data_IF_028489187427
#
_entry.id   IF_028489187427
#
_cell.length_a   1.000
_cell.length_b   1.000
_cell.length_c   1.000
_cell.angle_alpha   90.00
_cell.angle_beta   90.00
_cell.angle_gamma   90.00
#
_symmetry.space_group_name_H-M   'P 1'
#
loop_
_entity.id
_entity.type
_entity.pdbx_description
1 polymer ?
#
# COMPACT_ATOMS: atom_id res chain seq x y z
N UNK A 1 -23.40 -30.51 -42.87
CA UNK A 1 -22.36 -29.52 -43.30
C UNK A 1 -21.22 -30.06 -42.28
N UNK A 2 -19.99 -30.23 -43.39
CA UNK A 2 -18.59 -30.06 -42.30
C UNK A 2 -18.49 -29.37 -41.30
N UNK A 3 -17.66 -29.56 -40.25
CA UNK A 3 -17.15 -29.00 -39.31
C UNK A 3 -16.22 -27.68 -39.69
N UNK A 4 -16.04 -27.58 -40.95
CA UNK A 4 -14.69 -26.43 -41.56
C UNK A 4 -16.02 -25.79 -42.21
N UNK A 5 -16.94 -25.83 -42.69
CA UNK A 5 -18.17 -25.31 -43.61
C UNK A 5 -18.67 -24.20 -42.34
N UNK A 6 -18.54 -24.65 -40.98
CA UNK A 6 -19.57 -23.97 -39.72
C UNK A 6 -18.34 -23.43 -39.28
N UNK A 7 -16.82 -23.22 -38.87
CA UNK A 7 -15.95 -22.42 -38.35
C UNK A 7 -16.29 -21.42 -39.35
N UNK A 8 -15.76 -21.01 -41.14
CA UNK A 8 -16.18 -20.45 -41.88
C UNK A 8 -17.72 -19.62 -41.68
N UNK A 9 -18.46 -20.02 -41.50
CA UNK A 9 -19.61 -18.73 -41.37
C UNK A 9 -18.95 -17.79 -39.86
N UNK A 10 -18.55 -18.84 -38.77
CA UNK A 10 -17.92 -17.71 -37.43
C UNK A 10 -16.89 -16.53 -37.75
N UNK A 11 -15.72 -17.03 -38.68
CA UNK A 11 -14.70 -16.44 -39.38
C UNK A 11 -14.89 -15.37 -40.44
N UNK A 12 -16.47 -15.47 -41.12
CA UNK A 12 -17.12 -14.32 -41.67
C UNK A 12 -17.10 -13.04 -41.15
N UNK A 13 -18.29 -13.86 -40.15
CA UNK A 13 -19.09 -12.80 -39.32
C UNK A 13 -17.95 -11.91 -38.11
N UNK A 14 -16.68 -12.61 -37.82
CA UNK A 14 -16.06 -11.95 -37.14
C UNK A 14 -14.96 -11.18 -38.11
N UNK A 15 -15.03 -11.03 -39.68
CA UNK A 15 -14.11 -10.28 -40.55
C UNK A 15 -14.80 -8.90 -40.23
N UNK A 16 -16.19 -9.44 -40.58
CA UNK A 16 -17.13 -8.16 -40.93
C UNK A 16 -17.32 -7.36 -40.23
N UNK A 17 -17.57 -7.57 -39.20
CA UNK A 17 -17.78 -6.66 -37.74
C UNK A 17 -16.38 -6.10 -37.42
N UNK A 18 -14.79 -6.46 -37.94
CA UNK A 18 -13.87 -6.33 -38.16
C UNK A 18 -13.55 -5.09 -38.53
N UNK A 19 -13.67 -5.20 -39.63
CA UNK A 19 -14.32 -4.32 -41.06
C UNK A 19 -14.93 -3.16 -40.95
N UNK A 20 -16.26 -3.32 -40.11
CA UNK A 20 -16.77 -2.54 -39.86
C UNK A 20 -16.30 -1.49 -38.79
N UNK A 21 -16.00 -2.29 -37.86
CA UNK A 21 -15.67 -0.84 -36.79
C UNK A 21 -14.30 -0.13 -37.24
N UNK A 22 -13.87 -0.50 -38.01
CA UNK A 22 -12.26 -0.33 -38.54
C UNK A 22 -12.55 1.01 -39.70
N UNK A 23 -13.21 0.57 -40.43
CA UNK A 23 -13.96 1.65 -41.47
C UNK A 23 -14.77 2.69 -40.86
N UNK A 24 -15.42 2.76 -39.83
CA UNK A 24 -16.18 3.63 -39.09
C UNK A 24 -15.28 4.99 -38.30
N UNK A 25 -14.32 4.24 -37.51
CA UNK A 25 -13.18 5.08 -36.41
C UNK A 25 -12.55 5.43 -37.57
N UNK A 26 -12.25 4.83 -38.93
CA UNK A 26 -11.80 5.85 -40.00
C UNK A 26 -12.31 7.18 -40.54
N UNK A 27 -13.82 6.61 -41.12
CA UNK A 27 -14.53 7.74 -41.04
C UNK A 27 -14.55 8.89 -40.71
N UNK A 28 -15.21 8.11 -38.61
CA UNK A 28 -15.36 9.01 -37.92
C UNK A 28 -13.96 9.61 -37.64
N UNK A 29 -12.86 10.33 -38.65
CA UNK A 29 -11.80 11.31 -38.03
C UNK A 29 -12.20 12.34 -38.61
N UNK A 30 -12.85 12.75 -39.84
CA UNK A 30 -13.26 13.78 -40.51
C UNK A 30 -14.47 14.45 -40.26
N UNK A 31 -14.57 15.56 -39.84
CA UNK A 31 -15.77 16.37 -39.12
C UNK A 31 -17.07 16.02 -39.83
N UNK A 32 -16.79 16.56 -41.23
CA UNK A 32 -17.49 16.31 -42.97
C UNK A 32 -18.34 15.02 -42.73
N UNK A 33 -17.59 13.97 -42.14
CA UNK A 33 -18.21 12.73 -42.54
C UNK A 33 -19.51 12.15 -41.15
N UNK A 34 -19.50 12.94 -39.82
CA UNK A 34 -20.35 12.54 -38.81
C UNK A 34 -21.39 13.00 -39.08
N UNK A 35 -22.29 13.80 -39.52
CA UNK A 35 -23.53 13.76 -39.95
C UNK A 35 -24.28 12.45 -40.65
N UNK A 36 -23.40 12.43 -41.51
CA UNK A 36 -23.58 11.15 -42.70
C UNK A 36 -23.45 9.73 -41.83
N UNK A 37 -22.64 9.51 -40.98
CA UNK A 37 -22.75 8.48 -40.28
C UNK A 37 -24.00 8.14 -38.66
N UNK A 38 -24.14 9.77 -38.48
CA UNK A 38 -25.36 9.64 -37.64
C UNK A 38 -26.73 9.56 -38.57
N UNK A 39 -27.20 10.26 -39.67
CA UNK A 39 -28.00 9.36 -40.21
C UNK A 39 -28.20 8.15 -40.94
N UNK A 40 -27.15 7.43 -40.82
CA UNK A 40 -26.94 5.92 -41.37
C UNK A 40 -27.03 5.15 -39.73
N UNK A 41 -27.42 5.36 -38.94
CA UNK A 41 -27.63 5.05 -37.77
C UNK A 41 -26.70 4.50 -36.98
N UNK A 42 -25.46 4.95 -37.06
CA UNK A 42 -23.95 4.37 -36.88
C UNK A 42 -24.00 4.13 -35.12
N UNK A 43 -24.42 5.12 -34.38
CA UNK A 43 -24.36 4.80 -32.98
C UNK A 43 -25.27 3.24 -32.37
N UNK A 44 -26.22 3.26 -33.11
CA UNK A 44 -26.76 1.50 -32.76
C UNK A 44 -26.20 0.74 -33.40
N UNK A 45 -25.51 0.54 -34.01
CA UNK A 45 -24.56 -0.04 -34.72
C UNK A 45 -23.23 -0.70 -33.68
N UNK A 46 -23.17 0.24 -33.69
CA UNK A 46 -21.37 0.48 -32.57
C UNK A 46 -21.75 0.04 -31.57
N UNK A 47 -23.21 0.13 -30.32
CA UNK A 47 -23.23 -0.01 -29.16
C UNK A 47 -23.64 -1.46 -29.24
N UNK A 48 -23.95 -2.44 -29.49
CA UNK A 48 -23.89 -3.81 -29.10
C UNK A 48 -22.56 -4.36 -29.62
N UNK A 49 -21.37 -3.72 -30.25
CA UNK A 49 -20.02 -4.30 -30.25
C UNK A 49 -19.21 -4.22 -29.52
N UNK A 50 -19.68 -2.92 -27.94
CA UNK A 50 -18.95 -2.56 -27.06
C UNK A 50 -18.69 -3.95 -26.26
N UNK A 51 -19.75 -4.68 -26.45
CA UNK A 51 -20.07 -6.31 -25.61
C UNK A 51 -19.29 -7.39 -26.29
N UNK A 52 -18.94 -6.91 -27.74
CA UNK A 52 -17.75 -7.72 -28.75
C UNK A 52 -16.69 -8.64 -27.66
N UNK A 53 -17.25 -10.32 -28.27
CA UNK A 53 -16.05 -11.39 -27.67
C UNK A 53 -14.65 -11.30 -28.08
N UNK A 54 -14.25 -10.39 -28.73
CA UNK A 54 -13.54 -9.97 -29.26
C UNK A 54 -12.95 -8.71 -29.19
N UNK A 55 -11.47 -8.91 -28.66
CA UNK A 55 -10.90 -7.50 -28.02
C UNK A 55 -10.89 -6.06 -28.88
N UNK A 56 -9.99 -6.72 -29.92
CA UNK A 56 -10.00 -5.69 -31.15
C UNK A 56 -11.36 -4.88 -31.62
N UNK A 57 -12.38 -5.61 -31.78
CA UNK A 57 -13.73 -5.43 -32.23
C UNK A 57 -14.22 -4.06 -31.31
N UNK A 58 -14.40 -4.40 -29.88
CA UNK A 58 -14.76 -4.00 -28.76
C UNK A 58 -13.76 -2.29 -28.74
N UNK A 59 -12.30 -2.45 -28.62
CA UNK A 59 -11.51 -1.54 -28.62
C UNK A 59 -11.66 -0.35 -30.11
N UNK A 60 -11.91 -0.67 -30.79
CA UNK A 60 -12.41 0.04 -32.33
C UNK A 60 -13.53 0.48 -32.31
N UNK A 61 -14.74 -0.35 -31.94
CA UNK A 61 -15.96 -0.07 -31.89
C UNK A 61 -15.75 0.86 -30.58
N UNK A 62 -15.44 1.24 -29.60
CA UNK A 62 -14.95 2.36 -28.37
C UNK A 62 -14.85 3.71 -29.16
N UNK A 63 -13.38 3.26 -30.00
CA UNK A 63 -12.21 3.97 -30.93
C UNK A 63 -13.56 5.07 -31.90
N UNK A 64 -14.06 4.54 -32.16
CA UNK A 64 -15.04 4.93 -33.30
C UNK A 64 -16.33 5.99 -32.63
N UNK A 65 -17.14 5.42 -31.90
CA UNK A 65 -17.63 6.29 -30.88
C UNK A 65 -16.96 7.49 -30.16
N UNK A 66 -15.81 7.31 -29.60
CA UNK A 66 -14.88 8.36 -28.83
C UNK A 66 -15.26 9.61 -29.81
N UNK A 67 -14.34 9.38 -31.32
CA UNK A 67 -14.15 10.12 -32.25
C UNK A 67 -15.82 10.97 -33.22
N UNK A 68 -16.96 9.91 -32.92
CA UNK A 68 -18.38 10.58 -33.36
C UNK A 68 -18.64 11.29 -32.24
N UNK A 69 -18.49 11.26 -31.26
CA UNK A 69 -18.94 12.30 -29.95
C UNK A 69 -18.06 13.77 -29.90
N UNK A 70 -16.34 13.42 -30.24
CA UNK A 70 -15.88 14.46 -30.54
C UNK A 70 -15.83 15.62 -31.70
N UNK A 71 -16.64 15.24 -32.48
CA UNK A 71 -17.08 16.42 -33.38
C UNK A 71 -18.38 16.19 -33.12
N UNK A 72 -19.66 16.19 -32.62
CA UNK A 72 -20.68 16.47 -32.29
C UNK A 72 -21.69 15.99 -31.30
N UNK A 73 -22.28 17.27 -30.70
CA UNK A 73 -22.76 17.53 -29.57
C UNK A 73 -24.21 16.72 -28.87
N UNK A 74 -25.06 16.05 -29.69
CA UNK A 74 -26.15 15.29 -30.35
C UNK A 74 -25.77 13.90 -30.04
N UNK A 75 -24.51 13.63 -30.52
CA UNK A 75 -24.07 12.64 -30.72
C UNK A 75 -23.36 11.96 -29.18
N UNK A 76 -22.33 12.96 -28.65
CA UNK A 76 -22.20 12.81 -27.38
C UNK A 76 -23.21 13.12 -26.36
N UNK A 77 -24.47 13.38 -26.53
CA UNK A 77 -25.17 13.13 -25.17
C UNK A 77 -26.24 12.17 -25.68
N UNK A 78 -25.98 11.37 -26.75
CA UNK A 78 -26.49 10.09 -27.10
C UNK A 78 -25.87 9.15 -26.57
N UNK A 79 -24.03 9.32 -26.71
CA UNK A 79 -22.86 8.23 -25.55
C UNK A 79 -23.55 8.34 -24.33
N UNK A 80 -23.93 9.97 -24.03
CA UNK A 80 -23.70 9.65 -22.37
C UNK A 80 -25.29 9.26 -22.07
N UNK A 81 -26.15 9.63 -22.54
CA UNK A 81 -27.77 9.05 -22.24
C UNK A 81 -28.18 7.33 -22.74
N UNK A 82 -27.03 7.13 -23.38
CA UNK A 82 -27.38 5.89 -24.07
C UNK A 82 -26.93 4.62 -23.07
N UNK A 83 -26.34 5.13 -22.19
CA UNK A 83 -26.02 3.62 -21.03
C UNK A 83 -24.10 3.14 -21.91
N UNK A 84 -23.95 4.09 -22.74
CA UNK A 84 -22.75 3.81 -23.83
C UNK A 84 -21.01 4.03 -22.84
N UNK A 85 -21.53 4.72 -21.70
CA UNK A 85 -20.21 5.52 -21.39
C UNK A 85 -19.95 4.26 -20.06
N UNK A 86 -21.08 3.20 -19.38
CA UNK A 86 -20.64 2.47 -18.32
C UNK A 86 -20.14 1.31 -19.21
N UNK A 87 -20.74 0.81 -20.51
CA UNK A 87 -19.98 -0.31 -21.17
C UNK A 87 -18.71 0.30 -21.99
N UNK A 88 -18.08 1.24 -22.10
CA UNK A 88 -17.02 1.83 -22.54
C UNK A 88 -15.80 2.09 -20.83
N UNK A 89 -16.91 2.15 -20.05
CA UNK A 89 -15.71 2.20 -18.96
C UNK A 89 -15.37 0.08 -18.90
N UNK A 90 -16.44 -0.31 -18.46
CA UNK A 90 -16.11 -1.61 -18.23
C UNK A 90 -15.06 -2.50 -19.34
N UNK A 91 -15.13 -1.94 -20.31
CA UNK A 91 -14.30 -2.21 -21.54
C UNK A 91 -12.24 -1.72 -20.91
N UNK A 92 -12.83 -0.40 -20.69
CA UNK A 92 -11.85 0.82 -20.79
C UNK A 92 -10.35 0.33 -19.82
N UNK A 93 -10.50 -1.50 -18.95
CA UNK A 93 -10.11 -2.13 -18.17
C UNK A 93 -8.48 -2.77 -18.96
N UNK A 94 -8.54 -2.53 -20.03
CA UNK A 94 -7.34 -2.57 -20.72
C UNK A 94 -6.02 -1.76 -21.12
N UNK A 95 -4.95 -1.77 -21.34
CA UNK A 95 -3.94 -0.43 -21.41
C UNK A 95 -4.30 -0.22 -22.97
N UNK A 96 -4.31 -0.73 -24.09
CA UNK A 96 -4.30 -0.52 -25.33
C UNK A 96 -6.11 0.52 -25.53
N UNK A 97 -6.88 0.06 -24.84
CA UNK A 97 -8.09 1.22 -25.25
C UNK A 97 -7.98 2.52 -24.59
N UNK A 98 -7.11 2.36 -23.06
CA UNK A 98 -7.08 4.02 -22.29
C UNK A 98 -6.43 5.05 -23.75
N UNK A 99 -5.13 4.46 -24.21
CA UNK A 99 -4.35 5.12 -25.37
C UNK A 99 -5.87 5.65 -26.21
N UNK A 100 -6.31 4.37 -27.11
CA UNK A 100 -7.07 5.16 -27.79
C UNK A 100 -7.96 5.49 -27.50
N UNK A 101 -8.81 5.72 -26.18
CA UNK A 101 -9.67 6.63 -25.84
C UNK A 101 -9.37 8.23 -25.92
N UNK A 102 -7.94 8.63 -24.96
CA UNK A 102 -6.93 9.46 -25.24
C UNK A 102 -7.23 10.28 -26.38
N UNK A 103 -6.51 9.57 -27.88
CA UNK A 103 -6.32 9.84 -29.10
C UNK A 103 -7.75 10.15 -29.64
N UNK A 104 -8.82 9.70 -29.37
CA UNK A 104 -10.44 9.98 -29.32
C UNK A 104 -10.72 11.44 -28.96
N UNK A 105 -9.90 11.93 -28.41
CA UNK A 105 -10.33 13.49 -27.69
C UNK A 105 -11.22 12.95 -26.35
N UNK A 106 -11.90 11.66 -26.00
CA UNK A 106 -12.68 11.60 -25.36
C UNK A 106 -12.55 12.19 -23.67
N UNK A 107 -11.28 13.06 -23.50
CA UNK A 107 -11.15 13.29 -22.04
C UNK A 107 -11.52 14.45 -21.68
N UNK A 108 -11.76 15.72 -22.63
CA UNK A 108 -12.35 17.06 -22.78
C UNK A 108 -13.91 16.48 -22.50
N UNK A 109 -14.37 15.48 -23.21
CA UNK A 109 -15.78 15.28 -23.00
C UNK A 109 -16.03 14.90 -21.64
N UNK A 110 -15.50 13.77 -21.36
CA UNK A 110 -15.71 13.13 -19.71
C UNK A 110 -15.31 14.32 -18.84
N UNK A 111 -14.44 15.48 -18.75
CA UNK A 111 -14.53 17.23 -18.32
C UNK A 111 -15.46 17.62 -18.19
N UNK A 112 -16.77 17.69 -19.42
CA UNK A 112 -17.89 18.30 -19.76
C UNK A 112 -18.97 17.33 -18.76
N UNK A 113 -18.75 16.06 -18.89
CA UNK A 113 -19.92 15.62 -18.27
C UNK A 113 -19.87 15.35 -16.71
N UNK A 114 -18.30 16.00 -16.41
CA UNK A 114 -18.67 16.02 -14.30
C UNK A 114 -18.73 17.29 -14.10
N UNK A 115 -19.22 18.60 -15.43
CA UNK A 115 -20.10 19.67 -14.69
C UNK A 115 -21.53 19.46 -14.66
N UNK A 116 -21.65 18.37 -15.79
CA UNK A 116 -23.34 18.68 -15.64
C UNK A 116 -23.96 18.28 -14.44
N UNK A 117 -24.94 18.49 -14.26
CA UNK A 117 -25.79 18.69 -12.21
C UNK A 117 -26.40 17.23 -11.86
N UNK A 118 -26.11 15.92 -13.29
CA UNK A 118 -26.67 14.47 -12.68
C UNK A 118 -25.72 13.65 -12.34
N UNK A 119 -26.03 13.24 -10.84
CA UNK A 119 -24.56 12.97 -9.82
C UNK A 119 -24.20 11.24 -10.42
N UNK A 120 -25.63 10.57 -11.10
CA UNK A 120 -25.18 9.31 -12.29
C UNK A 120 -24.13 9.42 -13.14
N UNK A 121 -24.27 10.11 -13.44
CA UNK A 121 -23.37 10.92 -15.14
C UNK A 121 -22.00 11.17 -14.25
N UNK A 122 -22.27 12.45 -13.37
CA UNK A 122 -20.90 12.50 -12.39
C UNK A 122 -20.05 11.09 -12.38
N UNK A 123 -20.43 10.21 -11.56
CA UNK A 123 -19.85 8.92 -11.40
C UNK A 123 -19.52 7.94 -11.97
N UNK A 124 -20.06 8.45 -13.11
CA UNK A 124 -19.38 7.03 -14.84
C UNK A 124 -18.37 7.93 -15.33
N UNK A 125 -18.37 9.26 -15.33
CA UNK A 125 -17.86 10.02 -16.07
C UNK A 125 -15.75 10.36 -14.80
N UNK A 126 -16.21 10.40 -13.78
CA UNK A 126 -14.81 10.27 -13.05
C UNK A 126 -14.30 9.04 -13.15
N UNK A 127 -15.28 7.55 -13.09
CA UNK A 127 -14.59 6.26 -13.09
C UNK A 127 -14.17 6.32 -14.51
N UNK A 128 -14.25 6.57 -15.68
CA UNK A 128 -13.59 6.66 -16.72
C UNK A 128 -12.47 7.61 -16.76
N UNK A 129 -12.35 8.51 -16.16
CA UNK A 129 -11.13 9.19 -15.91
C UNK A 129 -10.39 8.99 -14.99
N UNK A 130 -10.59 7.93 -13.85
CA UNK A 130 -9.87 6.94 -13.11
C UNK A 130 -9.09 5.60 -13.79
N UNK A 131 -9.58 5.21 -14.90
CA UNK A 131 -9.44 3.87 -15.22
C UNK A 131 -8.15 4.51 -16.34
N UNK A 132 -8.59 5.69 -16.92
CA UNK A 132 -7.30 6.25 -17.86
C UNK A 132 -6.13 6.24 -17.39
N UNK A 133 -6.29 7.07 -15.25
CA UNK A 133 -5.25 7.76 -15.41
C UNK A 133 -4.34 6.84 -14.68
N UNK A 134 -5.07 5.63 -14.57
CA UNK A 134 -4.32 4.25 -13.77
C UNK A 134 -3.36 3.84 -14.64
N UNK A 135 -3.28 3.41 -16.03
CA UNK A 135 -2.61 2.87 -16.74
C UNK A 135 -1.17 3.08 -16.97
N UNK A 136 -1.10 4.86 -17.34
CA UNK A 136 0.37 5.67 -17.30
C UNK A 136 0.46 6.82 -16.81
N UNK A 137 1.75 7.19 -16.76
CA UNK A 137 1.68 8.60 -16.24
C UNK A 137 1.50 9.70 -17.21
N UNK A 138 1.99 9.29 -18.42
CA UNK A 138 1.15 10.30 -19.36
C UNK A 138 -0.43 10.53 -19.92
N UNK A 139 -0.96 9.23 -19.56
CA UNK A 139 -2.30 9.36 -19.77
C UNK A 139 -2.67 10.00 -18.47
N UNK A 140 -2.46 9.89 -17.50
CA UNK A 140 -2.90 10.41 -15.97
C UNK A 140 -2.43 12.25 -16.28
N UNK A 141 -1.26 12.43 -16.91
CA UNK A 141 -1.05 14.08 -17.24
C UNK A 141 -1.95 14.56 -18.08
N UNK A 142 -2.05 13.58 -19.41
CA UNK A 142 -3.24 14.16 -19.76
C UNK A 142 -4.93 14.14 -19.29
N UNK A 143 -5.08 13.76 -18.48
CA UNK A 143 -6.35 14.02 -17.42
C UNK A 143 -6.03 15.15 -16.83
N UNK A 144 -4.71 15.24 -16.00
CA UNK A 144 -4.61 16.15 -15.16
C UNK A 144 -4.95 17.65 -16.44
N UNK A 145 -4.04 17.61 -17.84
CA UNK A 145 -3.84 18.95 -18.04
C UNK A 145 -5.51 19.54 -18.93
N UNK A 146 -5.97 18.69 -19.36
CA UNK A 146 -8.05 18.82 -19.18
C UNK A 146 -8.50 19.26 -17.77
N UNK A 147 -7.57 19.43 -17.12
CA UNK A 147 -8.40 20.81 -15.32
C UNK A 147 -9.60 19.40 -14.25
N UNK A 148 -8.89 18.24 -14.94
CA UNK A 148 -9.99 17.42 -13.90
C UNK A 148 -9.71 17.32 -12.46
N UNK A 149 -8.72 17.75 -11.64
CA UNK A 149 -8.12 18.23 -10.62
C UNK A 149 -8.68 18.94 -9.59
N UNK A 150 -9.18 20.29 -10.38
CA UNK A 150 -9.91 21.22 -9.83
C UNK A 150 -11.64 20.82 -9.32
N UNK A 151 -12.14 20.24 -10.10
CA UNK A 151 -13.49 19.46 -10.52
C UNK A 151 -13.64 18.76 -9.48
N UNK A 152 -12.71 17.41 -9.11
CA UNK A 152 -12.66 16.57 -8.37
C UNK A 152 -12.52 16.86 -7.15
N UNK A 153 -11.56 18.09 -6.78
CA UNK A 153 -11.26 18.70 -5.69
C UNK A 153 -12.48 19.62 -4.87
N UNK A 154 -13.63 19.58 -5.86
CA UNK A 154 -15.10 20.33 -5.48
C UNK A 154 -15.76 18.97 -5.28
N UNK A 155 -15.85 18.40 -6.21
CA UNK A 155 -17.03 17.06 -5.80
C UNK A 155 -16.93 16.21 -5.10
N UNK A 156 -15.70 16.34 -4.30
CA UNK A 156 -15.95 15.02 -2.71
C UNK A 156 -16.39 15.98 -1.93
N UNK A 157 -16.61 17.01 -2.23
CA UNK A 157 -17.44 17.85 -0.74
C UNK A 157 -19.41 17.40 -1.15
N UNK A 158 -19.09 16.70 -2.27
CA UNK A 158 -20.78 16.09 -2.80
C UNK A 158 -21.11 15.06 -1.38
N UNK A 159 -22.23 15.00 -1.00
CA UNK A 159 -22.55 14.57 0.60
C UNK A 159 -23.01 12.55 -0.29
N UNK A 160 -22.92 12.60 -1.60
CA UNK A 160 -22.80 11.31 -2.06
C UNK A 160 -21.55 10.23 -1.94
N UNK A 161 -22.05 9.45 -1.26
CA UNK A 161 -20.61 8.35 -0.39
C UNK A 161 -20.47 7.64 -2.32
N UNK A 162 -21.13 7.61 -3.08
CA UNK A 162 -20.66 6.49 -4.02
C UNK A 162 -19.55 7.58 -4.96
N UNK A 163 -20.28 8.74 -5.04
CA UNK A 163 -19.57 9.95 -5.78
C UNK A 163 -17.81 10.13 -5.46
N UNK A 164 -18.06 10.04 -3.82
CA UNK A 164 -16.71 10.41 -2.97
C UNK A 164 -15.91 8.98 -3.51
N UNK A 165 -16.58 8.09 -3.53
CA UNK A 165 -15.45 6.88 -3.97
C UNK A 165 -14.88 7.46 -5.21
N UNK A 166 -15.29 7.43 -6.19
CA UNK A 166 -14.95 7.29 -7.62
C UNK A 166 -13.92 8.50 -7.49
N UNK A 167 -14.18 9.33 -6.65
CA UNK A 167 -13.66 11.22 -6.99
C UNK A 167 -11.90 10.75 -6.33
N UNK A 168 -12.54 10.18 -4.85
CA UNK A 168 -10.96 9.43 -4.23
C UNK A 168 -10.00 8.45 -5.09
N UNK A 169 -10.81 7.78 -5.69
CA UNK A 169 -10.19 6.67 -6.84
C UNK A 169 -9.36 7.11 -8.05
N UNK A 170 -9.90 8.36 -8.50
CA UNK A 170 -9.47 9.16 -9.37
C UNK A 170 -8.12 9.69 -9.01
N UNK A 171 -8.14 10.79 -7.98
CA UNK A 171 -7.14 11.02 -7.49
C UNK A 171 -6.05 10.35 -6.84
N UNK A 172 -6.39 9.24 -6.26
CA UNK A 172 -5.17 8.09 -6.04
C UNK A 172 -4.94 7.48 -7.90
N UNK A 173 -5.32 7.75 -8.47
CA UNK A 173 -5.15 6.85 -9.88
C UNK A 173 -3.89 7.96 -10.34
N UNK A 174 -4.03 9.27 -10.37
CA UNK A 174 -3.15 10.76 -10.82
C UNK A 174 -1.84 10.42 -9.76
N UNK A 175 -2.45 10.46 -8.69
CA UNK A 175 -1.10 11.01 -7.75
C UNK A 175 -0.21 9.56 -7.84
N UNK A 176 -0.40 8.38 -7.78
CA UNK A 176 0.35 7.67 -8.13
C UNK A 176 1.42 7.32 -8.49
N UNK A 177 1.73 7.95 -9.63
CA UNK A 177 2.78 7.91 -11.10
C UNK A 177 4.19 8.85 -10.96
N UNK A 178 3.94 10.13 -10.80
CA UNK A 178 4.87 10.69 -10.33
C UNK A 178 4.67 11.95 -9.15
N UNK A 179 6.08 12.45 -8.74
CA UNK A 179 5.81 13.27 -8.01
C UNK A 179 5.20 14.46 -8.15
N UNK A 180 5.24 15.09 -9.19
CA UNK A 180 4.66 16.69 -10.47
C UNK A 180 2.88 15.84 -9.76
N UNK A 181 2.91 14.84 -9.90
CA UNK A 181 1.18 14.94 -10.27
C UNK A 181 0.79 14.67 -8.72
N UNK A 182 1.28 14.15 -7.84
CA UNK A 182 1.03 14.38 -6.43
C UNK A 182 1.06 15.19 -5.99
N UNK A 183 1.90 16.45 -6.21
CA UNK A 183 2.24 17.85 -5.95
C UNK A 183 0.87 18.62 -6.43
N UNK A 184 0.40 18.26 -7.64
CA UNK A 184 -0.48 18.74 -8.26
C UNK A 184 -1.68 18.41 -7.52
N UNK A 185 -1.79 17.24 -7.19
CA UNK A 185 -3.34 16.91 -6.49
C UNK A 185 -3.53 17.47 -4.81
N UNK A 186 -1.84 17.62 -4.02
CA UNK A 186 -1.73 18.40 -3.07
C UNK A 186 -2.54 20.21 -3.15
N UNK A 187 -1.92 21.01 -4.12
CA UNK A 187 -1.97 21.87 -4.17
C UNK A 187 -3.52 22.42 -4.40
N UNK A 188 -4.44 21.49 -4.69
CA UNK A 188 -5.58 21.65 -4.75
C UNK A 188 -6.18 21.20 -3.80
N UNK A 189 -5.34 21.37 -2.63
CA UNK A 189 -5.81 21.81 -0.57
C UNK A 189 -6.84 20.79 -0.40
N UNK A 190 -6.71 19.16 -1.01
CA UNK A 190 -7.79 18.05 -0.76
C UNK A 190 -7.54 17.74 0.51
N UNK A 191 -6.79 17.56 1.38
CA UNK A 191 -6.30 17.31 2.99
C UNK A 191 -7.47 17.26 3.58
N UNK A 192 -8.35 18.68 3.85
CA UNK A 192 -9.01 18.83 5.09
C UNK A 192 -10.43 17.98 4.91
N UNK A 193 -10.87 17.92 3.61
CA UNK A 193 -11.78 17.22 3.26
C UNK A 193 -11.76 15.94 3.34
N UNK A 194 -10.32 15.37 3.30
CA UNK A 194 -10.14 14.04 2.63
C UNK A 194 -10.07 13.33 4.37
N UNK A 195 -9.18 14.03 5.07
CA UNK A 195 -9.41 14.13 6.38
C UNK A 195 -10.75 13.85 7.32
N UNK A 196 -11.91 14.57 6.40
CA UNK A 196 -13.17 13.92 7.02
C UNK A 196 -14.01 12.51 6.38
N UNK A 197 -13.05 12.72 5.11
CA UNK A 197 -13.74 11.34 4.27
C UNK A 197 -13.32 10.00 5.42
N UNK A 198 -11.77 9.76 5.92
CA UNK A 198 -11.16 8.72 7.30
C UNK A 198 -12.58 8.56 8.15
N UNK A 199 -13.45 9.82 8.88
CA UNK A 199 -14.79 9.58 9.24
C UNK A 199 -15.78 9.35 8.74
N UNK A 200 -15.79 8.77 7.28
CA UNK A 200 -17.31 8.88 6.98
C UNK A 200 -17.61 7.25 6.98
N UNK A 201 -19.40 7.22 6.95
CA UNK A 201 -19.86 5.68 7.40
C UNK A 201 -19.34 4.98 6.69
N UNK A 202 -19.05 5.08 5.41
CA UNK A 202 -18.91 4.63 4.19
C UNK A 202 -17.77 3.71 4.07
N UNK A 203 -17.18 2.66 4.93
CA UNK A 203 -16.36 1.81 4.52
C UNK A 203 -15.32 1.81 3.10
N UNK A 204 -15.49 2.37 2.30
CA UNK A 204 -15.13 2.15 0.65
C UNK A 204 -14.67 3.56 0.77
N UNK A 205 -15.53 4.54 1.27
CA UNK A 205 -14.96 6.18 1.20
C UNK A 205 -13.54 6.13 2.22
N UNK A 206 -13.71 5.54 3.42
CA UNK A 206 -12.65 5.88 4.30
C UNK A 206 -11.17 4.84 3.82
N UNK A 207 -11.37 3.46 2.85
CA UNK A 207 -10.47 2.64 2.52
C UNK A 207 -10.02 3.77 1.02
N UNK A 208 -10.51 4.63 0.30
CA UNK A 208 -9.94 5.50 -1.03
C UNK A 208 -9.22 6.61 -0.45
N UNK A 209 -9.63 7.12 0.67
CA UNK A 209 -9.51 8.12 1.50
C UNK A 209 -7.79 7.87 2.18
N UNK A 210 -7.77 6.62 2.59
CA UNK A 210 -6.43 6.12 3.30
C UNK A 210 -5.74 5.64 1.58
N UNK A 211 -6.26 5.41 0.77
CA UNK A 211 -5.29 5.31 -0.17
C UNK A 211 -4.78 5.75 -1.39
N UNK A 212 -5.34 7.32 -1.30
CA UNK A 212 -5.20 8.37 -1.58
C UNK A 212 -4.01 9.28 -1.00
N UNK A 213 -4.10 8.91 0.40
CA UNK A 213 -2.94 9.58 1.14
C UNK A 213 -1.63 8.74 1.21
N UNK A 214 -1.64 7.31 1.17
CA UNK A 214 -1.08 6.55 0.81
C UNK A 214 -0.18 6.69 -0.26
N UNK A 215 -0.68 7.70 -1.49
CA UNK A 215 0.10 7.34 -3.18
C UNK A 215 0.74 8.61 -2.91
N UNK A 216 0.05 9.48 -1.98
CA UNK A 216 0.92 10.58 -1.91
C UNK A 216 2.20 10.63 -1.02
N UNK A 217 2.03 9.73 0.38
CA UNK A 217 3.01 10.11 1.44
C UNK A 217 4.51 8.93 0.84
N UNK A 218 4.38 7.86 -0.53
CA UNK A 218 5.18 6.66 -0.74
C UNK A 218 6.61 7.20 -1.75
N UNK A 219 6.39 8.69 -1.95
CA UNK A 219 7.15 9.41 -3.07
C UNK A 219 8.38 10.25 -2.57
N UNK A 220 7.92 11.29 -1.60
CA UNK A 220 9.13 12.02 -0.70
C UNK A 220 8.46 12.28 0.41
N UNK A 221 9.63 12.51 1.38
CA UNK A 221 9.89 13.50 2.89
C UNK A 221 8.85 14.34 2.93
N UNK A 222 8.90 15.27 1.83
CA UNK A 222 8.33 16.79 2.09
C UNK A 222 6.98 16.15 1.44
N UNK A 223 6.24 15.21 1.07
CA UNK A 223 4.76 14.95 0.36
C UNK A 223 4.31 14.82 1.77
N UNK A 224 5.05 13.28 2.56
CA UNK A 224 4.85 13.14 3.68
C UNK A 224 4.72 13.67 4.99
N UNK A 225 5.80 14.84 5.60
CA UNK A 225 5.69 15.52 5.80
C UNK A 225 4.51 16.36 5.77
N UNK A 226 3.67 17.47 4.10
CA UNK A 226 2.64 17.59 4.62
C UNK A 226 1.02 17.01 5.03
N UNK A 227 1.22 15.40 5.08
CA UNK A 227 0.81 14.82 5.49
C UNK A 227 0.41 14.91 7.29
N UNK A 228 1.72 14.84 7.47
CA UNK A 228 1.99 14.88 8.88
C UNK A 228 1.65 16.25 9.88
N UNK A 229 1.60 17.18 8.89
CA UNK A 229 0.98 18.32 9.31
C UNK A 229 -0.53 18.99 9.55
N UNK A 230 -0.39 18.39 8.30
CA UNK A 230 -2.16 18.27 8.18
C UNK A 230 -2.74 17.59 9.46
N UNK A 231 -2.12 16.85 9.92
CA UNK A 231 -2.77 15.31 10.80
C UNK A 231 -3.07 14.47 10.23
N UNK A 232 -2.51 13.88 9.03
CA UNK A 232 -3.29 13.06 8.26
C UNK A 232 -2.56 11.69 9.00
N UNK A 233 -1.44 11.65 10.02
CA UNK A 233 -0.89 10.44 10.72
C UNK A 233 -1.73 9.88 11.84
N UNK A 234 -2.21 10.47 12.36
CA UNK A 234 -3.26 10.20 13.64
C UNK A 234 -4.58 10.01 12.66
N UNK A 235 -4.97 10.93 11.84
CA UNK A 235 -6.35 10.76 11.22
C UNK A 235 -6.50 9.12 10.95
N UNK A 236 -5.57 8.43 10.19
CA UNK A 236 -5.16 7.15 9.48
C UNK A 236 -5.62 6.21 10.30
N UNK A 237 -4.56 6.81 11.74
CA UNK A 237 -4.42 5.47 12.94
C UNK A 237 -5.86 5.51 13.55
N UNK A 238 -6.30 6.83 14.00
CA UNK A 238 -8.16 6.41 14.18
C UNK A 238 -8.74 5.53 12.90
N UNK A 239 -8.50 5.74 12.07
CA UNK A 239 -9.59 4.60 10.50
C UNK A 239 -8.77 3.44 10.70
N UNK A 240 -8.30 3.23 10.74
CA UNK A 240 -7.57 1.79 10.93
C UNK A 240 -8.08 1.31 12.53
N UNK A 241 -7.65 1.57 13.46
CA UNK A 241 -8.81 1.62 14.65
C UNK A 241 -10.22 1.00 14.89
N UNK A 242 -10.91 1.83 13.94
CA UNK A 242 -12.03 1.60 13.28
C UNK A 242 -12.61 1.01 12.65
N UNK A 243 -11.61 0.00 11.64
CA UNK A 243 -12.09 -1.02 10.93
C UNK A 243 -11.13 -2.16 11.03
N UNK A 244 -11.93 -3.11 9.66
CA UNK A 244 -11.14 -4.43 9.83
C UNK A 244 -10.70 -4.78 8.68
N UNK A 245 -9.93 -6.08 8.06
CA UNK A 245 -9.85 -6.45 6.85
C UNK A 245 -9.05 -5.44 5.86
N UNK A 246 -9.43 -5.70 4.48
CA UNK A 246 -8.58 -4.87 3.47
C UNK A 246 -9.17 -3.63 3.93
N UNK A 247 -9.71 -2.94 4.33
CA UNK A 247 -9.68 -1.80 5.05
C UNK A 247 -9.07 -0.80 5.16
N UNK A 248 -8.27 -1.41 6.44
CA UNK A 248 -6.71 -1.23 7.05
C UNK A 248 -6.03 -1.69 6.52
N UNK A 249 -5.79 -2.19 5.15
CA UNK A 249 -4.55 -2.17 4.32
C UNK A 249 -3.71 -1.08 4.00
N UNK A 250 -4.43 0.40 3.17
CA UNK A 250 -3.96 1.23 2.69
C UNK A 250 -3.46 2.36 3.83
N UNK A 251 -4.11 2.26 4.76
CA UNK A 251 -3.73 3.21 6.34
C UNK A 251 -2.74 2.77 6.44
N UNK A 252 -2.01 1.16 7.27
CA UNK A 252 -1.52 0.48 7.38
C UNK A 252 -0.10 0.48 6.97
N UNK A 253 -0.24 0.73 5.23
CA UNK A 253 0.86 0.84 4.52
C UNK A 253 1.36 2.56 4.37
N UNK A 254 0.65 3.62 4.68
CA UNK A 254 1.24 4.71 4.63
C UNK A 254 1.73 5.09 5.83
N UNK A 255 1.51 4.33 6.78
CA UNK A 255 2.19 4.69 8.01
C UNK A 255 3.90 3.77 7.92
N UNK A 256 3.84 2.85 7.16
CA UNK A 256 5.71 2.51 6.81
C UNK A 256 5.60 3.29 5.87
N UNK A 257 5.07 4.00 5.19
CA UNK A 257 5.81 4.66 3.86
C UNK A 257 6.48 6.31 4.15
N UNK A 258 5.16 6.50 5.15
CA UNK A 258 5.84 8.05 6.13
C UNK A 258 7.09 7.79 7.13
N UNK A 259 7.26 6.63 7.93
CA UNK A 259 8.34 6.30 8.71
C UNK A 259 9.05 5.93 8.11
N UNK A 260 9.41 4.98 6.17
CA UNK A 260 10.73 5.08 5.72
C UNK A 260 11.44 6.16 5.78
N UNK A 261 10.86 7.34 5.29
CA UNK A 261 11.57 8.56 4.43
C UNK A 261 12.58 9.26 5.67
N UNK A 262 12.18 9.23 6.85
CA UNK A 262 13.57 9.76 8.01
C UNK A 262 12.99 9.65 9.71
N UNK A 263 13.97 9.70 10.69
CA UNK A 263 13.61 9.41 11.63
C UNK A 263 12.86 10.33 12.49
N UNK A 264 12.55 11.45 11.55
CA UNK A 264 11.77 12.29 12.18
C UNK A 264 10.09 11.71 11.69
N UNK A 265 9.75 11.52 10.62
CA UNK A 265 8.68 11.23 10.54
C UNK A 265 8.22 9.58 10.89
N UNK A 266 9.53 8.81 10.91
CA UNK A 266 8.70 7.82 11.73
C UNK A 266 8.76 8.17 13.43
N UNK A 267 9.17 8.93 14.22
CA UNK A 267 8.92 9.46 15.22
C UNK A 267 7.55 10.40 15.18
N UNK A 268 7.38 11.24 14.62
CA UNK A 268 5.70 11.74 14.20
C UNK A 268 4.53 10.54 14.37
N UNK A 269 5.47 8.98 13.43
CA UNK A 269 3.79 8.12 13.69
C UNK A 269 4.30 7.32 15.19
N UNK A 270 5.47 7.38 15.68
CA UNK A 270 5.46 6.53 17.33
C UNK A 270 4.45 7.89 17.98
N UNK A 271 4.68 8.87 18.52
CA UNK A 271 4.22 10.31 18.68
C UNK A 271 2.13 10.16 19.00
N UNK A 272 2.22 9.74 17.35
CA UNK A 272 0.72 9.77 17.48
C UNK A 272 0.08 8.39 17.47
N UNK A 273 0.60 7.34 18.41
CA UNK A 273 0.25 6.12 19.00
C UNK A 273 0.50 5.21 17.63
N UNK A 274 0.75 5.16 16.90
CA UNK A 274 0.83 4.49 15.54
C UNK A 274 0.99 3.20 15.76
N UNK A 275 2.49 2.99 16.55
CA UNK A 275 3.03 1.82 16.95
C UNK A 275 2.03 1.03 17.94
N UNK A 276 1.43 1.00 19.09
CA UNK A 276 0.05 0.34 19.71
C UNK A 276 -0.48 -0.09 18.22
N UNK A 277 -1.12 1.21 17.86
CA UNK A 277 -2.34 0.57 16.74
C UNK A 277 -1.90 -0.89 15.78
N UNK A 278 -0.64 -0.75 15.27
CA UNK A 278 -0.33 -1.50 14.36
C UNK A 278 -0.28 -2.86 14.94
N UNK A 279 0.48 -2.66 16.10
CA UNK A 279 0.39 -4.31 17.14
C UNK A 279 -1.04 -4.61 17.09
N UNK A 280 -2.00 -4.13 17.73
CA UNK A 280 -3.30 -4.35 17.33
C UNK A 280 -3.52 -5.04 15.58
N UNK A 281 -3.44 -3.95 15.09
CA UNK A 281 -3.56 -5.16 13.48
C UNK A 281 -2.94 -6.14 13.36
N UNK A 282 -1.48 -6.65 13.51
CA UNK A 282 -0.77 -7.63 13.59
C UNK A 282 -1.28 -9.06 14.61
N UNK A 283 -2.01 -8.81 15.25
CA UNK A 283 -3.14 -9.69 16.56
C UNK A 283 -4.26 -9.51 16.00
N UNK A 284 -5.13 -9.12 15.55
CA UNK A 284 -6.51 -9.15 15.32
C UNK A 284 -6.76 -9.49 14.11
N UNK A 285 -5.97 -9.14 12.74
CA UNK A 285 -6.43 -9.56 11.40
C UNK A 285 -6.05 -11.05 11.06
N UNK A 286 -6.96 -11.28 10.31
CA UNK A 286 -6.62 -13.17 10.19
C UNK A 286 -5.90 -12.82 8.60
N UNK A 287 -6.04 -11.77 7.77
CA UNK A 287 -5.54 -12.07 6.50
C UNK A 287 -4.03 -12.10 6.69
N UNK A 288 -2.95 -13.01 5.73
CA UNK A 288 -1.56 -13.00 6.04
C UNK A 288 -1.03 -11.50 5.38
N UNK A 289 -1.33 -11.28 3.93
CA UNK A 289 -1.01 -9.74 3.63
C UNK A 289 -1.41 -8.72 4.39
N UNK A 290 -2.91 -8.75 5.24
CA UNK A 290 -2.63 -7.26 6.12
C UNK A 290 -1.02 -7.30 6.81
N UNK A 291 -1.32 -8.82 7.82
CA UNK A 291 -0.50 -8.62 8.97
C UNK A 291 1.42 -8.26 7.89
N UNK A 292 1.50 -9.00 6.93
CA UNK A 292 3.05 -8.63 5.78
C UNK A 292 2.80 -7.17 5.60
N UNK A 293 1.82 -5.99 5.34
CA UNK A 293 2.20 -4.98 5.48
C UNK A 293 2.02 -4.53 7.08
N UNK A 294 1.87 -4.77 7.92
CA UNK A 294 2.04 -4.37 9.33
C UNK A 294 2.88 -5.08 9.67
N UNK A 295 3.58 -5.77 9.79
CA UNK A 295 5.09 -6.74 10.06
C UNK A 295 6.22 -4.90 9.26
N UNK A 296 5.71 -5.51 7.80
CA UNK A 296 6.58 -4.62 7.03
C UNK A 296 6.79 -2.91 7.99
N UNK A 297 5.62 -2.49 8.12
CA UNK A 297 5.31 -0.94 8.81
C UNK A 297 6.07 -0.78 10.36
N UNK A 298 6.07 -1.75 10.58
CA UNK A 298 6.84 -1.54 12.44
C UNK A 298 8.16 -2.15 12.01
N UNK A 299 8.57 -2.49 11.12
CA UNK A 299 10.39 -2.63 10.62
C UNK A 299 10.65 -1.63 10.19
N UNK A 300 9.65 -0.53 9.47
CA UNK A 300 10.16 0.42 9.05
C UNK A 300 10.74 1.54 10.04
N UNK A 301 9.63 1.88 11.12
CA UNK A 301 9.47 2.09 12.48
C UNK A 301 10.78 2.41 13.33
N UNK A 302 10.61 0.91 13.31
CA UNK A 302 11.85 0.55 14.36
C UNK A 302 13.14 0.56 13.62
N UNK A 303 13.81 0.86 12.42
CA UNK A 303 15.39 0.87 12.11
C UNK A 303 15.88 1.82 12.18
N UNK A 304 15.41 2.98 13.24
CA UNK A 304 16.08 4.37 12.79
C UNK A 304 16.81 4.40 13.99
N UNK A 305 16.57 4.60 14.81
CA UNK A 305 17.52 4.93 16.31
C UNK A 305 17.15 4.18 17.32
N UNK A 306 18.06 3.65 18.56
CA UNK A 306 17.14 3.11 19.93
C UNK A 306 15.70 3.33 20.53
N UNK A 307 15.59 4.72 20.07
CA UNK A 307 14.06 5.14 20.52
C UNK A 307 13.10 4.42 20.09
N UNK A 308 12.89 4.77 18.62
CA UNK A 308 12.46 4.03 17.63
C UNK A 308 11.90 2.34 18.24
N UNK A 309 13.38 1.93 18.27
CA UNK A 309 13.22 0.17 18.51
C UNK A 309 12.24 0.15 19.67
N UNK A 310 12.87 0.98 20.56
CA UNK A 310 12.50 0.54 22.18
C UNK A 310 10.75 0.92 21.76
N UNK A 311 10.32 1.82 21.31
CA UNK A 311 8.81 2.37 20.91
C UNK A 311 7.59 1.13 20.49
N UNK A 312 8.72 -0.16 19.22
CA UNK A 312 8.24 -1.08 19.02
C UNK A 312 8.20 -2.28 19.50
N UNK A 313 9.24 -2.42 20.53
CA UNK A 313 9.61 -3.17 21.47
C UNK A 313 8.97 -3.59 22.64
N UNK A 314 8.44 -2.20 23.20
CA UNK A 314 7.52 -2.20 24.24
C UNK A 314 6.10 -2.83 23.98
N UNK A 315 6.07 -2.49 22.90
CA UNK A 315 4.27 -3.45 22.29
C UNK A 315 4.01 -4.73 22.42
N UNK A 316 5.45 -5.40 22.75
CA UNK A 316 5.53 -6.90 22.80
C UNK A 316 5.10 -7.55 21.68
N UNK A 317 5.63 -6.77 20.58
CA UNK A 317 5.42 -7.31 19.21
C UNK A 317 6.48 -7.60 18.73
N UNK A 318 7.65 -7.76 19.16
CA UNK A 318 9.00 -8.76 18.54
C UNK A 318 8.28 -9.67 18.35
N UNK A 319 7.61 -11.05 20.08
CA UNK A 319 7.43 -12.40 19.85
C UNK A 319 6.45 -12.28 18.51
N UNK A 320 5.51 -12.10 18.73
CA UNK A 320 4.48 -12.14 17.73
C UNK A 320 5.04 -11.90 16.24
N UNK A 321 6.01 -10.89 15.61
CA UNK A 321 6.62 -11.07 14.60
C UNK A 321 7.45 -12.51 14.74
N UNK A 322 8.02 -12.97 15.46
CA UNK A 322 9.29 -14.26 15.59
C UNK A 322 8.14 -15.01 15.39
N UNK A 323 7.04 -15.39 16.21
CA UNK A 323 6.29 -16.51 15.79
C UNK A 323 5.66 -16.73 14.42
N UNK A 324 5.12 -15.48 13.65
CA UNK A 324 4.92 -15.39 12.77
C UNK A 324 6.15 -15.43 11.48
N UNK A 325 7.13 -15.49 11.51
CA UNK A 325 8.20 -15.61 11.01
C UNK A 325 8.83 -17.26 10.81
N UNK A 326 8.40 -17.95 12.16
CA UNK A 326 8.69 -19.44 12.19
C UNK A 326 7.69 -19.95 12.08
N UNK A 327 6.28 -19.60 12.19
CA UNK A 327 5.17 -20.57 11.54
C UNK A 327 5.39 -21.02 10.44
N UNK A 328 4.76 -22.43 10.12
CA UNK A 328 4.68 -23.48 8.62
C UNK A 328 3.18 -22.96 8.26
N UNK A 329 2.34 -22.30 8.93
CA UNK A 329 0.70 -21.77 7.95
C UNK A 329 1.10 -20.38 8.00
N UNK A 330 2.16 -19.21 8.38
CA UNK A 330 2.27 -18.15 7.50
C UNK A 330 3.07 -18.06 6.38
N UNK A 331 2.39 -17.77 5.19
CA UNK A 331 2.81 -17.17 4.18
C UNK A 331 4.27 -17.00 4.10
N UNK A 332 4.68 -17.08 2.68
CA UNK A 332 5.95 -16.63 2.53
C UNK A 332 6.35 -14.97 2.83
N UNK A 333 5.33 -14.39 2.18
CA UNK A 333 5.48 -12.87 2.01
C UNK A 333 5.34 -12.93 3.85
N UNK A 334 4.87 -12.83 4.46
CA UNK A 334 4.54 -12.49 5.88
C UNK A 334 6.03 -12.77 6.69
N UNK A 335 6.48 -14.52 6.38
CA UNK A 335 7.66 -14.51 7.09
C UNK A 335 8.55 -14.04 6.78
N UNK A 336 8.73 -13.83 5.47
CA UNK A 336 10.30 -12.56 5.02
C UNK A 336 9.81 -11.48 5.16
N UNK A 337 8.76 -11.02 5.53
CA UNK A 337 8.93 -9.42 6.09
C UNK A 337 8.31 -9.33 7.26
N UNK A 338 8.28 -10.37 8.31
CA UNK A 338 8.48 -10.82 9.71
C UNK A 338 9.95 -11.08 10.04
N UNK A 339 10.81 -11.59 9.54
CA UNK A 339 11.89 -11.83 9.62
C UNK A 339 12.78 -10.16 9.44
N UNK A 340 12.56 -9.68 8.38
CA UNK A 340 13.24 -8.44 8.11
C UNK A 340 12.77 -7.30 8.95
N UNK A 341 11.63 -7.12 9.30
CA UNK A 341 11.47 -6.64 10.75
C UNK A 341 11.73 -6.41 11.87
N UNK A 342 11.93 -8.22 12.13
CA UNK A 342 12.57 -8.13 13.40
C UNK A 342 14.32 -8.17 13.58
N UNK A 343 14.57 -8.42 12.19
CA UNK A 343 16.36 -7.77 12.01
C UNK A 343 16.65 -6.05 12.40
N UNK A 344 15.49 -5.37 11.32
CA UNK A 344 15.75 -3.96 11.30
C UNK A 344 15.35 -3.68 13.08
N UNK A 345 14.70 -3.96 13.72
CA UNK A 345 14.39 -3.16 14.85
C UNK A 345 15.32 -3.87 15.70
N UNK A 346 16.07 -5.20 15.68
CA UNK A 346 16.96 -5.78 16.65
C UNK A 346 17.95 -5.14 16.41
N UNK A 347 18.55 -4.59 15.15
CA UNK A 347 19.44 -4.18 14.82
C UNK A 347 20.01 -2.23 15.59
N UNK A 348 18.91 -1.67 16.48
CA UNK A 348 18.96 -1.15 16.61
C UNK A 348 18.39 -0.85 18.34
N UNK A 349 17.97 -1.91 18.58
CA UNK A 349 16.82 -2.55 20.12
C UNK A 349 18.07 -2.21 21.24
N UNK A 350 18.30 -1.43 22.29
CA UNK A 350 18.93 -1.71 23.05
C UNK A 350 18.06 -1.84 24.65
N UNK A 351 16.65 -1.66 24.05
CA UNK A 351 16.06 -2.27 25.70
C UNK A 351 15.89 -3.68 25.64
N UNK A 352 17.12 -4.26 26.34
CA UNK A 352 17.10 -6.03 26.99
C UNK A 352 16.65 -6.57 27.32
N UNK A 353 14.97 -6.20 28.60
CA UNK A 353 14.17 -6.69 28.67
C UNK A 353 13.63 -7.36 27.59
N UNK A 354 13.22 -6.89 26.38
CA UNK A 354 12.48 -7.50 25.20
C UNK A 354 12.98 -8.13 24.36
N UNK A 355 14.50 -8.37 24.05
CA UNK A 355 15.65 -9.17 23.70
C UNK A 355 15.98 -10.43 24.34
N UNK A 356 15.73 -10.40 25.56
CA UNK A 356 16.00 -11.51 26.53
C UNK A 356 15.02 -13.04 26.30
N UNK A 357 14.09 -12.83 25.62
CA UNK A 357 12.95 -13.82 25.43
C UNK A 357 13.41 -14.38 24.01
N UNK A 358 14.15 -13.48 22.57
CA UNK A 358 14.84 -14.14 21.73
C UNK A 358 16.08 -14.71 21.96
N UNK A 359 16.62 -15.14 23.34
CA UNK A 359 17.75 -15.96 23.84
C UNK A 359 17.75 -17.29 23.53
N UNK A 360 15.98 -17.51 23.59
CA UNK A 360 15.47 -18.77 24.23
C UNK A 360 15.11 -19.57 23.12
N UNK A 361 14.25 -18.43 21.93
CA UNK A 361 13.48 -18.90 20.93
C UNK A 361 13.84 -18.73 19.90
N UNK A 362 14.85 -17.91 19.81
CA UNK A 362 15.36 -17.66 18.46
C UNK A 362 15.89 -18.11 17.51
N UNK A 363 15.76 -18.29 15.93
CA UNK A 363 16.76 -19.05 15.49
C UNK A 363 18.03 -18.86 15.19
N UNK A 364 18.87 -19.13 15.01
CA UNK A 364 20.33 -18.95 14.88
C UNK A 364 20.63 -17.33 13.54
N UNK A 365 19.93 -17.22 12.89
CA UNK A 365 20.14 -16.25 11.91
C UNK A 365 19.74 -14.67 12.54
N UNK A 366 18.21 -14.87 13.56
CA UNK A 366 18.11 -13.92 14.33
C UNK A 366 18.79 -13.71 15.50
N UNK A 367 19.63 -14.80 16.28
CA UNK A 367 20.22 -14.44 17.66
C UNK A 367 21.47 -14.20 17.47
N UNK A 368 22.38 -14.13 16.36
CA UNK A 368 23.62 -13.34 15.96
C UNK A 368 23.06 -11.80 16.15
N UNK A 369 21.86 -11.22 15.95
CA UNK A 369 21.51 -9.93 16.19
C UNK A 369 21.20 -9.29 17.99
N UNK A 370 20.42 -10.18 18.49
CA UNK A 370 20.12 -10.66 19.97
C UNK A 370 21.51 -10.08 20.73
N UNK A 371 22.43 -11.33 20.92
CA UNK A 371 23.76 -11.30 21.14
C UNK A 371 24.47 -9.97 20.78
N UNK A 372 24.43 -9.76 20.13
CA UNK A 372 25.15 -8.35 19.33
C UNK A 372 24.85 -7.22 19.90
N UNK A 373 23.08 -7.15 20.33
CA UNK A 373 23.01 -5.86 21.26
C UNK A 373 23.55 -5.88 22.88
N UNK A 374 23.46 -7.39 23.25
CA UNK A 374 24.30 -7.57 24.59
C UNK A 374 25.16 -7.45 24.59
N UNK A 375 26.23 -7.61 23.67
CA UNK A 375 27.65 -7.23 23.50
C UNK A 375 27.84 -5.65 23.59
N UNK A 376 27.00 -5.51 23.25
CA UNK A 376 27.18 -3.83 23.00
C UNK A 376 26.93 -3.18 24.57
N UNK A 377 25.36 -3.05 25.01
CA UNK A 377 24.81 -2.39 25.98
C UNK A 377 25.63 -3.22 27.64
N UNK A 378 25.83 -4.10 28.04
CA UNK A 378 26.40 -5.39 28.91
C UNK A 378 27.59 -4.53 29.62
N UNK A 379 28.59 -3.90 28.53
CA UNK A 379 29.79 -3.12 28.81
C UNK A 379 29.48 -1.89 30.19
N UNK A 380 28.73 -1.35 29.58
CA UNK A 380 28.63 0.23 30.33
C UNK A 380 27.31 -0.03 31.23
N UNK A 381 26.13 -0.25 31.19
CA UNK A 381 25.25 -0.56 32.11
C UNK A 381 25.34 -1.88 33.32
N UNK A 382 26.08 -1.47 34.09
CA UNK A 382 26.13 -2.19 35.28
C UNK A 382 24.51 -2.98 35.98
N UNK A 383 23.51 -2.29 36.12
CA UNK A 383 22.07 -2.74 36.46
C UNK A 383 21.77 -4.06 35.25
N UNK A 384 21.73 -4.10 33.91
CA UNK A 384 21.57 -4.78 32.82
C UNK A 384 22.13 -5.58 33.30
N UNK A 385 23.99 -5.87 33.83
CA UNK A 385 24.78 -6.83 33.98
C UNK A 385 23.89 -7.99 35.38
N UNK A 386 23.64 -7.16 36.00
CA UNK A 386 23.30 -7.81 37.02
C UNK A 386 22.09 -8.70 36.72
N UNK A 387 21.37 -8.11 36.14
CA UNK A 387 20.09 -8.92 35.87
C UNK A 387 20.12 -9.92 34.97
N UNK A 388 20.73 -9.54 34.07
CA UNK A 388 21.04 -10.91 32.82
C UNK A 388 21.71 -11.81 33.75
N UNK A 389 22.35 -11.64 34.71
CA UNK A 389 22.86 -13.15 35.61
C UNK A 389 21.90 -13.74 36.08
N UNK A 390 20.87 -12.94 37.08
CA UNK A 390 20.15 -13.41 37.74
C UNK A 390 19.20 -14.21 36.86
N UNK A 391 18.46 -13.35 35.60
CA UNK A 391 17.26 -14.03 34.75
C UNK A 391 18.02 -15.34 33.69
N UNK A 392 19.15 -15.67 34.24
CA UNK A 392 19.74 -16.77 33.53
C UNK A 392 20.15 -16.85 32.10
N UNK A 393 20.22 -15.29 31.66
CA UNK A 393 20.73 -14.76 30.08
C UNK A 393 22.28 -15.31 30.04
N UNK A 394 22.99 -15.02 30.84
CA UNK A 394 24.84 -15.36 30.90
C UNK A 394 24.58 -16.54 30.48
N UNK A 395 24.20 -17.67 31.02
CA UNK A 395 24.16 -19.24 30.88
C UNK A 395 23.61 -19.47 29.71
N UNK A 396 22.26 -18.53 29.07
CA UNK A 396 21.95 -19.31 27.64
C UNK A 396 23.15 -18.97 26.81
N UNK A 397 23.35 -17.53 26.74
CA UNK A 397 24.56 -17.07 26.08
C UNK A 397 25.95 -17.50 26.10
N UNK A 398 25.72 -18.62 26.95
CA UNK A 398 27.14 -19.45 27.03
C UNK A 398 27.06 -20.91 26.80
N UNK A 399 25.57 -21.05 26.50
CA UNK A 399 25.02 -22.53 25.20
C UNK A 399 24.92 -22.23 23.94
N UNK A 400 25.23 -21.11 23.74
CA UNK A 400 24.84 -20.74 22.34
C UNK A 400 26.18 -21.77 21.57
N UNK A 401 26.03 -22.26 21.36
CA UNK A 401 27.20 -23.25 19.82
C UNK A 401 27.57 -21.93 18.66
N UNK A 402 28.82 -21.41 19.12
CA UNK A 402 29.01 -20.97 17.43
C UNK A 402 30.38 -20.66 17.27
N UNK A 403 30.54 -20.66 15.68
CA UNK A 403 31.75 -21.35 14.27
C UNK A 403 32.98 -20.29 15.16
N UNK A 404 33.53 -21.17 15.38
CA UNK A 404 35.32 -20.23 15.41
C UNK A 404 35.77 -19.17 14.92
N UNK A 405 36.06 -18.01 15.13
CA UNK A 405 36.14 -17.09 14.25
C UNK A 405 34.78 -16.23 13.72
N UNK A 406 33.37 -16.69 13.98
CA UNK A 406 32.53 -16.10 13.64
C UNK A 406 32.00 -14.78 14.65
N UNK A 407 31.60 -13.57 13.84
CA UNK A 407 31.09 -12.52 14.46
C UNK A 407 30.11 -12.85 16.11
N UNK A 408 29.29 -13.84 16.05
CA UNK A 408 28.63 -14.20 17.16
C UNK A 408 29.47 -14.93 18.19
N UNK A 409 30.69 -15.42 17.94
CA UNK A 409 31.49 -16.22 18.73
C UNK A 409 32.39 -14.48 19.71
N UNK A 410 32.42 -13.76 18.72
CA UNK A 410 33.31 -12.19 19.24
C UNK A 410 32.34 -11.47 19.83
N UNK A 411 30.64 -11.44 19.77
CA UNK A 411 30.14 -11.41 20.98
C UNK A 411 29.91 -11.99 22.33
N UNK A 412 30.15 -13.46 21.83
CA UNK A 412 29.95 -13.88 23.21
C UNK A 412 30.95 -13.59 24.10
N UNK A 413 32.24 -13.90 23.28
CA UNK A 413 32.97 -13.34 24.13
C UNK A 413 33.23 -11.71 24.66
N UNK A 414 32.77 -10.88 23.92
CA UNK A 414 32.37 -9.66 24.53
C UNK A 414 31.78 -9.51 25.53
N UNK A 415 30.50 -10.52 25.79
CA UNK A 415 29.65 -10.68 26.93
C UNK A 415 30.37 -11.17 27.91
N UNK A 416 31.03 -12.25 28.07
CA UNK A 416 31.66 -13.10 28.81
C UNK A 416 32.94 -12.46 30.02
N UNK A 417 33.47 -10.88 29.26
CA UNK A 417 34.16 -10.20 29.41
C UNK A 417 33.95 -9.51 30.46
N UNK A 418 32.42 -9.26 30.26
CA UNK A 418 32.16 -8.38 31.51
C UNK A 418 31.74 -8.75 33.07
N UNK A 419 31.65 -10.30 33.30
CA UNK A 419 32.22 -11.07 34.26
C UNK A 419 33.23 -11.72 34.46
N UNK A 420 32.83 -11.47 35.90
CA UNK A 420 34.77 -12.40 36.97
C UNK A 420 34.53 -14.14 35.84
N UNK A 421 35.89 -14.38 35.65
CA UNK A 421 36.08 -16.39 34.88
C UNK A 421 35.71 -17.13 36.21
N UNK A 422 35.06 -16.42 37.55
CA UNK A 422 34.61 -17.65 38.70
C UNK A 422 33.25 -17.20 38.08
N UNK A 423 32.38 -16.39 37.57
CA UNK A 423 30.57 -16.13 37.32
C UNK A 423 30.83 -17.02 36.04
N UNK A 424 31.72 -17.11 34.84
CA UNK A 424 31.82 -17.52 33.85
C UNK A 424 31.94 -19.24 33.85
N UNK A 425 32.55 -19.37 34.75
CA UNK A 425 33.18 -21.17 34.69
C UNK A 425 32.16 -21.77 35.90
N UNK A 426 31.29 -20.97 36.64
CA UNK A 426 29.81 -21.57 37.49
C UNK A 426 29.18 -21.52 37.22
N UNK A 427 28.63 -21.02 35.72
CA UNK A 427 27.54 -21.27 34.85
C UNK A 427 27.91 -22.28 33.99
N UNK A 428 28.69 -22.63 33.73
CA UNK A 428 29.36 -23.69 32.87
C UNK A 428 29.07 -24.57 33.55
N UNK A 429 29.20 -24.93 34.73
CA UNK A 429 29.37 -26.00 35.44
C UNK A 429 28.39 -26.44 36.60
N UNK A 430 26.94 -25.57 36.07
CA UNK A 430 25.78 -25.47 36.81
C UNK A 430 25.18 -27.13 35.64
N UNK A 431 25.72 -27.91 35.31
CA UNK A 431 25.25 -29.29 35.00
C UNK A 431 25.10 -30.09 36.21
N UNK A 432 25.66 -29.64 37.32
CA UNK A 432 25.64 -30.42 38.95
C UNK A 432 25.81 -29.08 39.81
N UNK A 433 24.75 -29.33 40.96
CA UNK A 433 24.29 -28.69 42.33
C UNK A 433 23.25 -27.56 42.51
N UNK A 434 22.20 -28.03 42.82
CA UNK A 434 20.82 -27.03 43.29
C UNK A 434 21.92 -26.52 44.81
N UNK A 435 22.33 -25.66 44.80
CA UNK A 435 22.90 -24.80 45.56
C UNK A 435 23.81 -23.72 45.19
N UNK A 436 22.93 -22.30 44.95
CA UNK A 436 23.83 -21.28 45.34
C UNK A 436 22.95 -19.74 45.03
N UNK A 437 21.55 -19.67 45.85
CA UNK A 437 20.79 -18.43 46.16
C UNK A 437 21.32 -17.49 46.99
N UNK A 438 22.67 -17.65 47.61
CA UNK A 438 22.96 -16.90 49.09
C UNK A 438 24.16 -16.20 48.61
N UNK A 439 24.82 -15.85 47.64
CA UNK A 439 26.28 -15.29 47.53
C UNK A 439 26.46 -14.10 46.81
N UNK A 440 25.72 -13.42 45.78
CA UNK A 440 25.11 -12.63 44.95
C UNK A 440 24.90 -11.22 45.44
N UNK A 441 24.77 -11.47 47.18
CA UNK A 441 24.45 -10.11 47.74
C UNK A 441 25.79 -9.74 48.79
N UNK A 442 27.02 -10.23 48.26
CA UNK A 442 28.03 -9.80 48.93
C UNK A 442 29.50 -9.07 47.91
N UNK A 443 29.13 -8.80 46.65
CA UNK A 443 29.83 -7.84 46.31
C UNK A 443 29.15 -6.41 45.42
N UNK A 444 29.08 -5.69 46.96
CA UNK A 444 29.16 -3.78 46.97
C UNK A 444 30.59 -3.28 48.21
N UNK A 445 31.27 -3.38 47.16
CA UNK A 445 32.03 -2.11 47.61
C UNK A 445 32.88 -1.29 46.43
#
# INVERSE_FOLDING_TARGET
MSQRQVLQVFEQYQKARTQFVQMVAELATRPQNIETLQNAGVMALLRPLLLDVVPTIQQTAALALGRLANFNDDLAEAVVKGDILPQLVYSLAEQNLSQAVVDAGAVPLLVLCIQEPEIALKRIAVSALSDIAKHSPELAQTVVDAGVIAHLAQMILNPDAKLKRQVLSALSQIAKHSVDLAEMVVEAEIFPVVLTCLKDKDEYVKKNACTLIREIAKHTPELSQLIVNAGGVAAVIDCIGSCKGNIRLPGIMLLGYVAVHSENLAMAVIISKGVPQLSLCLSEEPEDHIKAATAWALGQIGRHTPEHARAVAVTNTLPVLLSLYMSTESSEDLQVKSKKAIKNILQKCTYLPALEPFLYDAPPNILKHVVGQFSKVLPHDSKARRLFVTSGGLKKVQEIKAEPGSLLQEYINSINNCYPEEIVRKEMLMEYSVQFSRSVMSYSL
#
